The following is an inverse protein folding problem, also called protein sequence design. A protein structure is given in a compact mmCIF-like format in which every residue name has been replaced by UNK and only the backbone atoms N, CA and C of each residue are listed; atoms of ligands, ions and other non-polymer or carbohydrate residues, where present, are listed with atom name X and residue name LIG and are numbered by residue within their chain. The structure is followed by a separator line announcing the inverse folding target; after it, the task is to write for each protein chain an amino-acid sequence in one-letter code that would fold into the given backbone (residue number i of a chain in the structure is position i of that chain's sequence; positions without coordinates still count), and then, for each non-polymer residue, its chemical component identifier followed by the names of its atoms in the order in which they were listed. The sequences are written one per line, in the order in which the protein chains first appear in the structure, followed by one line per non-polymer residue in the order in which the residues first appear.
data_IF_306489293993
#
_entry.id   IF_306489293993
#
_cell.length_a   1.000
_cell.length_b   1.000
_cell.length_c   1.000
_cell.angle_alpha   90.00
_cell.angle_beta   90.00
_cell.angle_gamma   90.00
#
_symmetry.space_group_name_H-M   'P 1'
#
loop_
_entity.id
_entity.type
_entity.pdbx_description
1 polymer ?
#
# COMPACT_ATOMS: atom_id res chain seq x y z
N UNK A 1 7.12 16.80 -19.05
CA UNK A 1 5.53 16.31 -18.31
C UNK A 1 5.19 15.33 -19.11
N UNK A 2 4.37 14.73 -17.87
CA UNK A 2 3.73 13.32 -18.08
C UNK A 2 2.29 14.26 -19.05
N UNK A 3 1.62 13.42 -20.18
CA UNK A 3 0.27 13.50 -20.31
C UNK A 3 -0.51 13.56 -19.57
N UNK A 4 -1.82 14.04 -19.10
CA UNK A 4 -2.22 13.02 -18.07
C UNK A 4 -3.38 12.59 -19.07
N UNK A 5 -3.78 11.49 -18.60
CA UNK A 5 -5.05 10.53 -19.24
C UNK A 5 -6.10 11.57 -19.89
N UNK A 6 -6.69 11.29 -21.14
CA UNK A 6 -8.20 12.11 -21.72
C UNK A 6 -8.88 11.41 -20.86
N UNK A 7 -9.10 10.29 -21.15
CA UNK A 7 -10.00 8.80 -21.30
C UNK A 7 -10.67 7.82 -19.53
N UNK A 8 -11.52 8.02 -20.03
CA UNK A 8 -11.76 6.73 -18.75
C UNK A 8 -11.07 5.55 -19.42
N UNK A 9 -11.14 4.79 -18.38
CA UNK A 9 -10.79 3.05 -18.85
C UNK A 9 -11.45 2.17 -17.72
N UNK A 10 -11.84 1.37 -18.47
CA UNK A 10 -12.40 0.18 -17.74
C UNK A 10 -11.33 -0.85 -18.55
N UNK A 11 -11.53 -1.88 -17.21
CA UNK A 11 -10.71 -3.14 -17.53
C UNK A 11 -11.07 -4.26 -17.01
N UNK A 12 -10.73 -5.43 -17.46
CA UNK A 12 -10.84 -6.71 -16.85
C UNK A 12 -9.37 -7.63 -16.22
N UNK A 13 -9.82 -7.80 -15.54
CA UNK A 13 -7.81 -8.15 -14.73
C UNK A 13 -8.04 -9.92 -15.07
N UNK A 14 -8.16 -10.86 -15.33
CA UNK A 14 -8.04 -12.25 -15.46
C UNK A 14 -6.52 -12.66 -14.93
N UNK A 15 -6.41 -13.80 -13.84
CA UNK A 15 -5.20 -14.30 -13.53
C UNK A 15 -5.50 -15.50 -12.81
N UNK A 16 -5.20 -16.48 -12.93
CA UNK A 16 -5.12 -18.07 -11.86
C UNK A 16 -4.09 -18.04 -10.68
N UNK A 17 -4.23 -19.22 -9.85
CA UNK A 17 -3.41 -19.49 -8.57
C UNK A 17 -3.10 -21.06 -8.74
N UNK A 18 -2.83 -21.60 -9.04
CA UNK A 18 -2.05 -23.14 -9.35
C UNK A 18 -1.53 -23.29 -7.84
N UNK A 19 -1.77 -24.65 -7.30
CA UNK A 19 -1.30 -24.92 -5.78
C UNK A 19 -0.92 -23.78 -4.76
N UNK A 20 -1.69 -23.02 -4.74
CA UNK A 20 -1.15 -22.02 -3.68
C UNK A 20 -2.41 -21.27 -3.06
N UNK A 21 -1.97 -20.00 -2.44
CA UNK A 21 -3.38 -19.37 -1.70
C UNK A 21 -2.74 -17.99 -2.19
N UNK A 22 -3.74 -17.23 -3.42
CA UNK A 22 -3.44 -15.95 -3.56
C UNK A 22 -4.09 -14.60 -2.84
N UNK A 23 -4.50 -15.10 -1.80
CA UNK A 23 -4.92 -13.93 -1.06
C UNK A 23 -5.33 -14.71 0.50
N UNK A 24 -4.69 -14.85 1.69
CA UNK A 24 -4.92 -15.21 3.09
C UNK A 24 -6.06 -14.30 3.47
N UNK A 25 -6.37 -14.93 4.88
CA UNK A 25 -7.35 -14.37 5.20
C UNK A 25 -7.01 -14.19 6.45
N UNK A 26 -6.47 -12.81 7.37
CA UNK A 26 -5.88 -12.86 8.94
C UNK A 26 -6.57 -13.31 9.84
N UNK A 27 -8.55 -13.46 9.54
CA UNK A 27 -9.14 -14.04 10.85
C UNK A 27 -10.09 -15.80 10.42
N UNK A 28 -9.35 -16.02 9.41
CA UNK A 28 -10.03 -17.56 8.98
C UNK A 28 -8.23 -18.54 9.16
N UNK A 29 -7.48 -17.80 10.12
CA UNK A 29 -6.26 -18.65 9.92
C UNK A 29 -5.03 -19.16 8.35
N UNK A 30 -5.12 -17.69 8.07
CA UNK A 30 -4.40 -17.21 6.50
C UNK A 30 -4.82 -18.39 5.56
N UNK A 31 -6.43 -19.33 5.71
CA UNK A 31 -7.03 -19.33 4.74
C UNK A 31 -7.13 -19.03 3.63
N UNK A 32 -7.29 -19.12 2.56
CA UNK A 32 -7.64 -18.62 1.11
C UNK A 32 -9.25 -17.76 1.72
N UNK A 33 -9.43 -16.53 1.07
CA UNK A 33 -10.71 -15.52 1.76
C UNK A 33 -11.50 -16.26 0.49
N UNK A 34 -12.83 -16.60 1.08
CA UNK A 34 -14.11 -17.16 0.39
C UNK A 34 -15.49 -16.06 1.08
N UNK A 35 -16.13 -16.31 0.01
CA UNK A 35 -17.68 -15.57 0.27
C UNK A 35 -18.33 -16.55 0.91
N UNK A 36 -18.88 -15.98 2.13
CA UNK A 36 -19.65 -16.96 2.80
C UNK A 36 -20.93 -17.52 2.42
N UNK A 37 -21.63 -17.06 1.51
CA UNK A 37 -22.78 -17.37 0.87
C UNK A 37 -22.66 -18.34 -0.31
N UNK A 38 -21.32 -18.40 -1.14
CA UNK A 38 -21.73 -19.12 -2.31
C UNK A 38 -20.01 -19.78 -2.78
N UNK A 39 -19.16 -19.33 -1.46
CA UNK A 39 -17.90 -20.10 -1.11
C UNK A 39 -17.13 -19.72 -2.52
N UNK A 40 -17.40 -18.42 -3.45
CA UNK A 40 -16.37 -18.37 -4.24
C UNK A 40 -15.04 -17.50 -3.87
N UNK A 41 -13.75 -17.94 -4.23
CA UNK A 41 -12.37 -17.39 -3.78
C UNK A 41 -12.33 -15.23 -3.93
N UNK A 42 -12.52 -14.81 -3.13
CA UNK A 42 -12.19 -13.20 -3.14
C UNK A 42 -10.36 -13.02 -2.69
N UNK A 43 -10.29 -12.12 -3.49
CA UNK A 43 -8.97 -11.02 -3.58
C UNK A 43 -9.13 -9.86 -3.64
N UNK A 44 -8.81 -9.50 -2.51
CA UNK A 44 -8.72 -7.90 -1.83
C UNK A 44 -8.55 -6.87 -2.61
N UNK A 45 -8.97 -5.93 -3.08
CA UNK A 45 -8.35 -4.74 -4.00
C UNK A 45 -7.31 -4.03 -3.43
N UNK A 46 -6.71 -3.98 -1.74
CA UNK A 46 -5.97 -3.64 -1.26
C UNK A 46 -4.53 -5.18 -2.04
N UNK A 47 -4.95 -6.20 -2.02
CA UNK A 47 -3.72 -7.48 -2.34
C UNK A 47 -3.11 -7.17 -3.20
N UNK A 48 -4.32 -6.99 -4.41
CA UNK A 48 -4.10 -6.22 -5.75
C UNK A 48 -2.98 -4.74 -5.81
N UNK A 49 -3.35 -3.93 -5.20
CA UNK A 49 -3.04 -2.62 -4.85
C UNK A 49 -1.19 -2.78 -4.65
N UNK A 50 -1.36 -3.99 -3.65
CA UNK A 50 0.11 -3.99 -2.80
C UNK A 50 1.27 -5.09 -4.31
N UNK A 51 0.49 -5.69 -4.94
CA UNK A 51 1.60 -6.38 -6.01
C UNK A 51 1.97 -5.64 -7.04
N UNK A 52 0.68 -4.44 -7.65
CA UNK A 52 1.32 -3.43 -8.36
C UNK A 52 2.57 -2.87 -7.42
N UNK A 53 2.74 -2.05 -6.47
CA UNK A 53 3.13 -1.24 -5.49
C UNK A 53 4.77 -2.11 -6.13
N UNK A 54 4.77 -3.58 -4.97
CA UNK A 54 6.18 -4.28 -5.32
C UNK A 54 6.49 -4.19 -6.99
N UNK A 55 5.57 -4.56 -7.70
CA UNK A 55 6.36 -4.57 -8.95
C UNK A 55 6.71 -3.35 -9.39
N UNK A 56 6.03 -2.41 -9.32
CA UNK A 56 6.56 -1.01 -9.73
C UNK A 56 7.83 -0.56 -8.80
N UNK A 57 8.03 -0.56 -7.31
CA UNK A 57 9.11 -0.08 -6.44
C UNK A 57 10.70 -1.25 -7.08
N UNK A 58 10.40 -2.75 -7.70
CA UNK A 58 11.30 -3.18 -7.95
C UNK A 58 11.72 -2.81 -9.32
N UNK A 59 11.00 -2.39 -10.61
CA UNK A 59 10.93 -2.59 -11.83
C UNK A 59 11.44 -0.92 -11.90
N UNK A 60 11.24 0.10 -11.17
CA UNK A 60 11.47 1.65 -10.99
C UNK A 60 13.03 1.87 -9.92
N UNK A 61 13.01 0.57 -9.37
CA UNK A 61 14.08 0.76 -8.12
C UNK A 61 14.31 1.89 -7.13
N UNK A 62 12.57 2.08 -6.80
CA UNK A 62 12.35 3.09 -6.00
C UNK A 62 12.47 4.53 -6.04
N UNK A 63 12.82 4.58 -6.85
CA UNK A 63 13.26 6.01 -7.48
C UNK A 63 12.35 7.00 -7.74
N UNK A 64 12.39 8.49 -7.19
CA UNK A 64 11.20 9.51 -7.66
C UNK A 64 11.75 9.62 -8.88
N UNK A 65 10.21 9.71 -10.21
CA UNK A 65 9.11 9.87 -9.68
C UNK A 65 7.97 9.13 -9.48
N UNK A 66 8.87 7.48 -9.14
CA UNK A 66 7.82 6.26 -9.42
C UNK A 66 8.24 5.84 -7.91
N UNK A 67 8.74 6.46 -6.98
CA UNK A 67 8.81 5.87 -5.54
C UNK A 67 7.62 5.31 -5.03
N UNK A 68 7.82 4.41 -4.26
CA UNK A 68 6.35 3.57 -3.12
C UNK A 68 5.63 4.47 -1.59
N UNK A 69 4.99 5.44 -1.61
CA UNK A 69 4.65 5.73 -0.61
C UNK A 69 4.28 4.71 0.41
N UNK A 70 3.81 3.88 0.71
CA UNK A 70 3.08 3.00 1.49
C UNK A 70 4.45 1.78 1.46
N UNK A 71 4.93 1.49 1.95
CA UNK A 71 6.46 0.62 1.74
C UNK A 71 6.01 -0.06 3.61
N UNK A 72 6.65 -1.31 3.36
CA UNK A 72 6.27 -2.34 4.44
C UNK A 72 7.62 -1.59 5.75
N UNK A 73 7.07 -1.81 7.08
CA UNK A 73 7.25 -1.99 7.96
C UNK A 73 7.95 -0.28 8.04
N UNK A 74 7.51 0.90 7.12
CA UNK A 74 8.35 2.71 7.28
C UNK A 74 7.50 3.32 7.34
N UNK A 75 7.98 4.33 8.53
CA UNK A 75 6.87 5.67 8.73
C UNK A 75 6.57 6.43 7.94
N UNK A 76 4.79 6.39 7.40
CA UNK A 76 4.86 7.35 6.38
C UNK A 76 5.22 8.95 6.75
N UNK A 77 4.78 9.34 7.96
CA UNK A 77 5.03 10.89 8.49
C UNK A 77 6.70 11.09 7.69
N UNK A 78 7.77 10.35 7.86
CA UNK A 78 8.90 10.85 7.24
C UNK A 78 8.91 11.13 6.05
N UNK A 79 8.30 11.01 5.45
CA UNK A 79 8.07 10.67 3.38
C UNK A 79 7.19 12.51 3.40
N UNK A 80 5.81 12.43 4.71
CA UNK A 80 5.23 13.99 4.79
C UNK A 80 6.29 15.09 5.16
N UNK A 81 7.09 14.87 5.78
CA UNK A 81 8.17 16.38 6.40
C UNK A 81 8.91 16.30 4.81
N UNK A 82 9.68 15.37 4.59
CA UNK A 82 10.58 15.42 3.04
C UNK A 82 9.38 16.45 2.16
N UNK A 83 8.34 16.15 1.94
CA UNK A 83 8.12 16.66 1.27
C UNK A 83 7.19 18.18 1.45
N UNK A 84 7.03 18.50 2.97
CA UNK A 84 7.52 19.98 3.57
C UNK A 84 8.81 21.05 3.05
N UNK A 85 9.62 19.79 3.44
CA UNK A 85 10.93 20.39 3.41
C UNK A 85 11.75 20.57 1.87
N UNK A 86 11.26 20.04 1.14
CA UNK A 86 11.16 20.40 -0.78
C UNK A 86 10.88 21.58 -1.24
N UNK A 87 9.56 21.52 -0.63
CA UNK A 87 8.27 22.72 -0.59
C UNK A 87 8.50 24.20 -0.18
N UNK A 88 8.35 24.99 -0.88
CA UNK A 88 8.98 26.56 0.00
C UNK A 88 7.77 26.55 1.01
N UNK A 89 8.53 27.03 2.07
CA UNK A 89 7.99 27.59 3.44
C UNK A 89 8.36 26.20 4.37
N UNK A 90 9.13 25.13 4.20
CA UNK A 90 9.92 24.17 4.60
C UNK A 90 8.97 23.52 5.70
N UNK A 91 9.59 22.61 6.73
CA UNK A 91 9.58 21.89 7.87
C UNK A 91 9.72 22.44 9.08
N UNK A 92 8.55 22.80 9.82
CA UNK A 92 8.86 23.57 11.03
C UNK A 92 7.93 22.36 11.96
N UNK A 93 8.67 22.42 12.84
CA UNK A 93 8.38 21.20 13.88
C UNK A 93 7.17 22.15 15.00
N UNK A 94 5.76 20.93 15.48
CA UNK A 94 5.15 21.92 15.77
C UNK A 94 6.04 22.48 17.31
N UNK A 95 5.91 23.45 17.74
CA UNK A 95 6.06 24.06 19.10
C UNK A 95 5.13 23.66 20.26
N UNK A 96 5.41 22.82 21.07
CA UNK A 96 4.57 22.59 22.26
C UNK A 96 3.95 23.74 22.78
N UNK A 97 4.26 24.71 22.98
CA UNK A 97 3.98 25.97 23.62
C UNK A 97 3.15 26.82 23.12
N UNK A 98 2.91 26.60 21.63
CA UNK A 98 2.09 27.48 20.57
C UNK A 98 1.04 26.30 20.02
N UNK A 99 -0.44 25.82 20.38
CA UNK A 99 -0.94 25.09 20.46
C UNK A 99 -1.34 24.83 18.58
N UNK A 100 -1.50 23.49 18.44
CA UNK A 100 -1.61 22.89 17.29
C UNK A 100 -1.97 24.09 15.69
N UNK A 101 -0.59 24.91 15.38
CA UNK A 101 -1.46 25.93 14.16
C UNK A 101 -0.83 24.56 12.85
N UNK A 102 -1.98 24.02 12.45
CA UNK A 102 -1.75 23.10 11.27
C UNK A 102 -1.34 24.60 10.35
N UNK A 103 -0.50 23.36 8.98
CA UNK A 103 0.05 23.96 8.01
C UNK A 103 -1.18 24.88 7.53
N UNK A 104 -0.81 25.75 6.71
CA UNK A 104 -1.57 26.90 6.25
C UNK A 104 -1.90 26.25 4.72
N UNK A 105 -2.83 26.54 4.06
CA UNK A 105 -3.56 25.70 3.15
C UNK A 105 -2.71 25.75 1.72
N UNK A 106 -2.11 26.86 1.18
CA UNK A 106 -1.13 26.74 0.56
C UNK A 106 -0.25 25.91 0.71
N UNK A 107 0.64 25.58 1.71
CA UNK A 107 1.67 24.62 2.24
C UNK A 107 1.33 23.13 1.82
N UNK A 108 0.05 23.02 2.51
CA UNK A 108 -0.25 21.81 2.44
C UNK A 108 -0.93 21.19 0.75
N UNK A 109 -1.45 22.42 0.32
CA UNK A 109 -1.13 21.70 -1.27
C UNK A 109 -0.32 21.90 -2.25
N UNK A 110 0.74 22.12 -1.53
CA UNK A 110 2.33 22.49 -2.07
C UNK A 110 2.88 20.92 -1.78
N UNK A 111 2.80 20.66 -0.53
CA UNK A 111 3.13 19.70 -0.24
C UNK A 111 2.39 18.15 -1.33
N UNK A 112 1.58 18.28 -1.02
CA UNK A 112 0.04 17.59 -1.59
C UNK A 112 0.76 17.12 -3.33
N UNK A 113 0.82 18.24 -3.78
CA UNK A 113 1.22 18.28 -5.44
C UNK A 113 2.56 17.39 -5.48
N UNK A 114 3.94 18.00 -4.81
CA UNK A 114 4.83 17.36 -4.54
C UNK A 114 4.72 16.12 -4.24
N UNK A 115 3.97 15.76 -3.41
CA UNK A 115 3.79 14.38 -3.00
C UNK A 115 3.54 13.16 -4.20
N UNK A 116 2.20 14.11 -5.30
CA UNK A 116 1.49 13.22 -6.37
C UNK A 116 2.59 13.64 -7.34
N UNK A 117 3.70 14.29 -7.32
CA UNK A 117 4.40 14.28 -8.65
C UNK A 117 5.31 12.72 -8.47
N UNK A 118 5.94 13.04 -7.05
CA UNK A 118 7.25 11.80 -6.49
C UNK A 118 6.77 10.09 -6.63
N UNK A 119 5.65 10.14 -6.14
CA UNK A 119 5.28 8.89 -5.69
C UNK A 119 3.80 8.38 -6.77
N UNK A 120 4.63 7.18 -6.93
CA UNK A 120 3.39 6.67 -8.10
C UNK A 120 1.98 6.03 -7.50
N UNK A 121 2.26 5.62 -6.44
CA UNK A 121 1.18 4.83 -5.41
C UNK A 121 0.13 6.00 -5.19
N UNK A 122 0.46 7.26 -4.66
CA UNK A 122 -0.11 8.45 -3.82
C UNK A 122 -0.87 8.66 -5.49
N UNK A 123 -0.14 9.09 -6.44
CA UNK A 123 -0.46 9.61 -7.88
C UNK A 123 -1.84 8.80 -8.11
N UNK A 124 -1.73 7.51 -8.52
CA UNK A 124 -2.57 6.42 -8.90
C UNK A 124 -3.98 6.02 -8.32
N UNK A 125 -3.26 5.64 -6.76
CA UNK A 125 -4.85 5.23 -5.85
C UNK A 125 -5.00 5.93 -5.12
N UNK A 126 -4.24 6.99 -4.83
CA UNK A 126 -4.60 7.99 -3.29
C UNK A 126 -3.84 7.82 -2.43
N UNK A 127 -3.96 8.69 -1.79
CA UNK A 127 -3.52 8.11 -0.11
C UNK A 127 -4.11 9.59 0.69
N UNK A 128 -4.41 9.05 1.94
CA UNK A 128 -4.83 10.19 3.17
C UNK A 128 -2.73 10.36 3.61
N UNK A 129 -3.13 11.58 3.55
CA UNK A 129 -1.48 12.21 3.64
C UNK A 129 -2.10 13.56 4.94
N UNK A 130 -2.63 12.78 5.91
CA UNK A 130 -3.36 14.00 6.61
C UNK A 130 -2.64 13.77 8.30
N UNK A 131 -1.65 12.70 8.58
CA UNK A 131 -1.33 12.32 9.25
C UNK A 131 -0.11 13.08 9.92
N UNK A 132 0.51 13.77 10.79
CA UNK A 132 1.71 14.43 11.45
C UNK A 132 1.82 15.74 11.48
N UNK A 133 2.38 16.16 9.85
CA UNK A 133 2.58 17.53 9.00
C UNK A 133 1.65 17.94 8.19
N UNK A 134 0.39 17.14 7.99
CA UNK A 134 -0.43 17.09 6.85
C UNK A 134 -0.28 17.83 5.52
N UNK A 135 -0.44 16.88 4.91
CA UNK A 135 -0.23 16.88 3.41
C UNK A 135 -1.61 16.63 2.63
N UNK A 136 -2.71 16.67 3.16
CA UNK A 136 -4.14 16.42 3.07
C UNK A 136 -4.77 15.70 2.64
N UNK A 137 -5.53 14.92 1.56
CA UNK A 137 -5.66 14.28 0.95
C UNK A 137 -5.93 13.93 -0.34
N UNK A 138 -5.78 12.50 -1.03
CA UNK A 138 -5.57 12.63 -2.80
C UNK A 138 -6.37 11.18 -2.50
N UNK A 139 -7.46 11.45 -4.14
CA UNK A 139 -8.32 10.20 -4.40
C UNK A 139 -7.08 9.98 -5.92
N UNK A 140 -6.71 8.68 -5.77
CA UNK A 140 -6.54 8.47 -7.16
C UNK A 140 -7.65 7.85 -7.93
N UNK A 141 -7.42 7.88 -9.70
CA UNK A 141 -7.93 7.69 -10.82
C UNK A 141 -8.04 6.20 -10.98
N UNK A 142 -6.94 5.10 -10.24
CA UNK A 142 -7.42 3.68 -10.40
C UNK A 142 -7.87 3.15 -9.28
N UNK A 143 -9.65 2.89 -9.35
CA UNK A 143 -9.66 2.20 -8.26
C UNK A 143 -10.24 0.67 -8.65
N UNK A 144 -9.46 -0.21 -7.93
CA UNK A 144 -10.05 -2.05 -8.18
C UNK A 144 -11.23 -2.00 -7.33
N UNK A 145 -11.94 -3.47 -7.57
CA UNK A 145 -12.92 -3.65 -6.83
C UNK A 145 -12.20 -4.99 -6.43
N UNK A 146 -13.37 -5.91 -5.36
CA UNK A 146 -12.36 -6.97 -4.90
C UNK A 146 -12.32 -8.36 -6.08
N UNK A 147 -12.05 -8.83 -6.47
CA UNK A 147 -11.36 -9.94 -7.62
C UNK A 147 -12.41 -11.11 -7.08
N UNK A 148 -12.93 -11.86 -7.96
CA UNK A 148 -13.94 -13.13 -7.69
C UNK A 148 -13.64 -13.89 -8.57
N UNK A 149 -13.29 -15.53 -8.43
CA UNK A 149 -13.37 -16.75 -8.93
C UNK A 149 -14.34 -16.74 -9.64
N UNK A 150 -14.16 -17.63 -11.03
CA UNK A 150 -14.96 -18.15 -11.96
C UNK A 150 -16.07 -18.68 -11.10
N UNK A 151 -15.72 -19.73 -10.07
CA UNK A 151 -16.83 -20.76 -9.84
C UNK A 151 -16.28 -20.97 -8.13
N UNK A 152 -16.90 -21.33 -7.24
CA UNK A 152 -16.84 -21.64 -5.79
C UNK A 152 -15.39 -22.40 -5.90
N UNK A 153 -14.46 -22.47 -4.61
CA UNK A 153 -12.95 -22.56 -4.31
C UNK A 153 -13.05 -23.59 -3.14
N UNK A 154 -12.57 -24.64 -3.16
CA UNK A 154 -12.59 -25.68 -1.76
C UNK A 154 -10.69 -25.45 -1.35
N UNK A 155 -10.62 -24.38 -0.49
CA UNK A 155 -9.36 -24.65 0.02
C UNK A 155 -8.94 -25.91 0.71
N UNK A 156 -7.63 -26.85 0.25
CA UNK A 156 -7.14 -28.29 0.91
C UNK A 156 -6.03 -27.35 1.88
N UNK A 157 -6.14 -28.27 3.06
CA UNK A 157 -5.22 -27.95 4.50
C UNK A 157 -4.03 -29.34 3.98
N UNK A 158 -3.00 -28.92 3.61
CA UNK A 158 -2.10 -29.82 3.03
C UNK A 158 -0.79 -29.65 4.24
N UNK A 159 -1.28 -30.26 5.54
CA UNK A 159 -0.28 -30.61 6.52
C UNK A 159 1.75 -30.82 5.86
N UNK A 160 2.45 -29.87 6.27
CA UNK A 160 3.99 -30.51 6.17
C UNK A 160 4.34 -30.70 7.18
N UNK A 161 5.85 -31.17 7.45
CA UNK A 161 6.81 -31.47 8.18
C UNK A 161 7.87 -30.35 8.27
N UNK A 162 8.39 -30.08 9.43
CA UNK A 162 9.68 -29.20 9.78
C UNK A 162 10.67 -30.20 10.54
N UNK A 163 11.72 -30.45 9.97
CA UNK A 163 12.80 -30.76 10.69
C UNK A 163 13.50 -30.39 11.83
N UNK A 164 13.94 -28.69 11.43
CA UNK A 164 14.29 -27.66 11.85
C UNK A 164 13.22 -27.78 13.43
N UNK A 165 14.13 -27.49 14.88
CA UNK A 165 13.51 -26.84 15.84
C UNK A 165 13.74 -25.61 15.98
N UNK A 166 13.20 -24.76 16.66
CA UNK A 166 13.26 -23.11 16.75
C UNK A 166 13.55 -22.61 18.40
N UNK A 167 13.61 -23.73 19.02
CA UNK A 167 13.74 -23.43 20.72
C UNK A 167 15.17 -23.28 20.56
N UNK A 168 15.78 -22.26 21.51
CA UNK A 168 16.92 -22.25 22.06
C UNK A 168 17.68 -23.58 22.69
N UNK A 169 18.41 -23.98 22.59
CA UNK A 169 19.33 -24.64 23.63
C UNK A 169 19.86 -24.33 24.70
N UNK A 170 18.68 -23.82 25.84
CA UNK A 170 19.36 -23.32 27.02
C UNK A 170 20.73 -23.76 27.54
N UNK A 171 22.04 -23.03 26.98
CA UNK A 171 23.15 -22.91 27.63
C UNK A 171 24.57 -23.95 26.32
N UNK A 172 23.80 -23.72 24.96
CA UNK A 172 24.51 -24.39 23.65
C UNK A 172 25.58 -23.11 23.78
N UNK A 173 26.84 -23.00 23.44
CA UNK A 173 27.72 -22.51 22.16
C UNK A 173 27.44 -23.37 20.83
N UNK A 174 26.88 -22.54 19.92
CA UNK A 174 27.57 -22.08 18.69
C UNK A 174 27.22 -20.88 17.81
#
# INVERSE_FOLDING_TARGET
MTNIVSNRYEFVYLFDCENGNPNGDPDAGNTPRLDPEDMHGLVSDVALKRRVRNYVQVAKGNQMPYAIFVEHATNLNTKIVKAHEETEGGYTPPDDTKGKKGASKNKVERARQWMCANFYDVRTFGAVLSTGPNAGQVRGPVQFTFARSLGPVLPLELSITRMAVAEDVGGGQI
#
